data_IF_415950309417
#
_entry.id   IF_415950309417
#
_cell.length_a   1.000
_cell.length_b   1.000
_cell.length_c   1.000
_cell.angle_alpha   90.00
_cell.angle_beta   90.00
_cell.angle_gamma   90.00
#
_symmetry.space_group_name_H-M   'P 1'
#
loop_
_entity.id
_entity.type
_entity.pdbx_description
1 polymer ?
#
# COMPACT_ATOMS: atom_id res chain seq x y z
N UNK A 1 -11.34 10.65 -45.07
CA UNK A 1 -11.09 9.43 -45.66
C UNK A 1 -11.09 7.99 -44.52
N UNK A 2 -12.49 7.13 -44.13
CA UNK A 2 -12.50 6.15 -43.48
C UNK A 2 -11.63 5.27 -43.69
N UNK A 3 -10.33 5.08 -42.55
CA UNK A 3 -9.88 4.13 -42.30
C UNK A 3 -10.41 2.77 -41.82
N UNK A 4 -10.94 2.19 -42.81
CA UNK A 4 -11.87 1.15 -42.28
C UNK A 4 -10.84 0.06 -42.45
N UNK A 5 -10.59 -0.45 -40.84
CA UNK A 5 -9.58 -1.61 -40.62
C UNK A 5 -10.41 -2.79 -40.57
N UNK A 6 -9.71 -3.73 -40.22
CA UNK A 6 -10.30 -5.34 -40.01
C UNK A 6 -9.26 -5.86 -38.63
N UNK A 7 -10.18 -6.21 -37.65
CA UNK A 7 -9.38 -7.35 -37.00
C UNK A 7 -10.00 -8.54 -37.48
N UNK A 8 -8.93 -9.33 -37.27
CA UNK A 8 -8.86 -10.55 -37.70
C UNK A 8 -7.51 -11.45 -36.56
N UNK A 9 -8.03 -12.76 -36.24
CA UNK A 9 -7.16 -13.55 -35.49
C UNK A 9 -6.44 -14.13 -36.18
N UNK A 10 -4.88 -14.81 -36.06
CA UNK A 10 -4.12 -14.87 -36.64
C UNK A 10 -4.33 -16.35 -36.99
N UNK A 11 -4.43 -17.90 -37.42
CA UNK A 11 -4.41 -19.23 -37.06
C UNK A 11 -3.12 -19.33 -36.13
N UNK A 12 -2.07 -18.82 -37.09
CA UNK A 12 -0.54 -19.53 -36.59
C UNK A 12 -0.59 -18.64 -35.23
N UNK A 13 -0.78 -17.59 -34.61
CA UNK A 13 -0.45 -17.38 -33.55
C UNK A 13 -1.36 -16.93 -32.38
N UNK A 14 -2.53 -17.03 -33.24
CA UNK A 14 -3.08 -17.02 -32.24
C UNK A 14 -3.97 -15.50 -32.00
N UNK A 15 -2.56 -14.41 -32.07
CA UNK A 15 -2.95 -12.83 -31.98
C UNK A 15 -3.83 -12.21 -32.60
N UNK A 16 -4.40 -11.10 -32.19
CA UNK A 16 -5.37 -10.25 -32.91
C UNK A 16 -4.45 -8.64 -33.79
N UNK A 17 -4.85 -9.28 -35.21
CA UNK A 17 -4.03 -8.45 -36.26
C UNK A 17 -4.89 -7.11 -36.81
N UNK A 18 -4.86 -6.46 -36.39
CA UNK A 18 -5.44 -5.05 -37.32
C UNK A 18 -4.68 -4.43 -39.07
N UNK A 19 -5.69 -4.64 -39.71
CA UNK A 19 -5.19 -5.03 -40.92
C UNK A 19 -5.99 -3.88 -41.74
N UNK A 20 -5.65 -2.78 -42.19
CA UNK A 20 -6.04 -1.95 -43.23
C UNK A 20 -6.60 -2.79 -44.65
N UNK A 21 -8.05 -2.05 -44.76
CA UNK A 21 -8.68 -2.57 -45.58
C UNK A 21 -8.40 -2.68 -47.31
N UNK A 22 -7.29 -1.38 -47.78
CA UNK A 22 -6.96 -0.99 -49.13
C UNK A 22 -5.83 -1.89 -49.57
N UNK A 23 -5.14 -2.21 -48.54
CA UNK A 23 -3.34 -2.77 -48.96
C UNK A 23 -3.24 -4.00 -48.40
N UNK A 24 -3.73 -4.39 -47.50
CA UNK A 24 -3.81 -5.55 -46.60
C UNK A 24 -2.93 -5.72 -45.57
N UNK A 25 -2.36 -4.64 -45.69
CA UNK A 25 -1.16 -4.38 -44.61
C UNK A 25 -1.28 -4.23 -43.03
N UNK A 26 -0.81 -5.11 -42.49
CA UNK A 26 -0.81 -5.28 -40.74
C UNK A 26 -0.60 -4.06 -40.55
N UNK A 27 -1.07 -3.54 -39.58
CA UNK A 27 -1.05 -1.98 -38.90
C UNK A 27 -0.33 -2.01 -37.56
N UNK A 28 -1.14 -2.96 -37.02
CA UNK A 28 -0.78 -3.73 -35.52
C UNK A 28 -1.11 -4.92 -34.89
N UNK A 29 0.01 -5.83 -34.46
CA UNK A 29 -0.22 -7.02 -33.99
C UNK A 29 -0.46 -6.78 -32.00
N UNK A 30 -1.51 -7.52 -31.64
CA UNK A 30 -1.23 -7.66 -30.34
C UNK A 30 -1.72 -8.85 -29.63
N UNK A 31 -0.75 -9.20 -29.47
CA UNK A 31 -0.48 -10.67 -28.39
C UNK A 31 -1.49 -10.32 -27.81
N UNK A 32 -2.31 -11.82 -27.57
CA UNK A 32 -3.52 -12.25 -25.85
C UNK A 32 -2.52 -12.18 -24.89
N UNK A 33 -2.56 -11.61 -23.79
CA UNK A 33 -2.55 -11.63 -22.48
C UNK A 33 -2.75 -13.45 -22.39
N UNK A 34 -1.55 -13.52 -22.07
CA UNK A 34 -1.51 -15.13 -21.83
C UNK A 34 -2.34 -15.44 -20.13
N UNK A 35 -3.47 -15.82 -20.44
CA UNK A 35 -4.48 -15.78 -19.24
C UNK A 35 -3.99 -17.43 -18.71
N UNK A 36 -3.04 -17.40 -18.02
CA UNK A 36 -2.41 -18.69 -17.72
C UNK A 36 -3.65 -19.95 -17.25
N UNK A 37 -3.66 -20.63 -18.27
CA UNK A 37 -4.83 -21.85 -18.12
C UNK A 37 -4.18 -22.25 -16.76
N UNK A 38 -4.45 -22.49 -15.65
CA UNK A 38 -4.35 -23.54 -14.60
C UNK A 38 -4.37 -22.87 -12.97
N UNK A 39 -4.27 -20.95 -12.93
CA UNK A 39 -3.91 -20.19 -11.49
C UNK A 39 -5.38 -20.30 -11.87
N UNK A 40 -6.56 -20.40 -10.90
CA UNK A 40 -7.83 -19.70 -10.63
C UNK A 40 -7.65 -18.22 -10.57
N UNK A 41 -7.74 -17.09 -11.17
CA UNK A 41 -7.63 -15.58 -10.34
C UNK A 41 -8.09 -15.48 -9.29
N UNK A 42 -9.00 -16.07 -8.72
CA UNK A 42 -9.98 -16.26 -7.62
C UNK A 42 -8.86 -16.86 -6.30
N UNK A 43 -8.42 -17.85 -6.29
CA UNK A 43 -6.97 -18.18 -5.47
C UNK A 43 -5.90 -17.06 -5.32
N UNK A 44 -5.41 -16.76 -6.46
CA UNK A 44 -4.60 -15.92 -6.14
C UNK A 44 -5.32 -14.01 -5.85
N UNK A 45 -6.25 -13.98 -6.17
CA UNK A 45 -6.94 -12.62 -5.56
C UNK A 45 -7.21 -13.16 -3.91
N UNK A 46 -7.50 -14.23 -3.41
CA UNK A 46 -7.38 -14.65 -2.04
C UNK A 46 -6.27 -14.83 -1.09
N UNK A 47 -5.26 -15.30 -1.31
CA UNK A 47 -3.92 -15.18 -1.47
C UNK A 47 -3.20 -13.95 -1.01
N UNK A 48 -3.08 -12.95 -2.19
CA UNK A 48 -2.94 -11.07 -1.59
C UNK A 48 -3.63 -10.58 -0.61
N UNK A 49 -5.35 -11.09 -0.28
CA UNK A 49 -6.08 -10.28 0.42
C UNK A 49 -5.34 -11.06 1.18
N UNK A 50 -5.18 -12.29 1.38
CA UNK A 50 -4.38 -12.41 3.49
C UNK A 50 -2.91 -12.19 3.41
N UNK A 51 -2.82 -12.15 2.03
CA UNK A 51 -0.97 -11.15 2.61
C UNK A 51 -1.27 -9.76 3.06
N UNK A 52 -2.09 -9.18 2.18
CA UNK A 52 -2.37 -7.59 2.88
C UNK A 52 -2.82 -7.58 4.08
N UNK A 53 -3.57 -8.46 4.50
CA UNK A 53 -4.38 -8.30 5.77
C UNK A 53 -3.50 -8.81 6.85
N UNK A 54 -2.41 -9.54 6.80
CA UNK A 54 -1.84 -9.77 7.73
C UNK A 54 -0.91 -8.43 8.13
N UNK A 55 -0.13 -7.98 6.66
CA UNK A 55 0.85 -6.89 6.82
C UNK A 55 -0.15 -5.31 6.88
N UNK A 56 -0.80 -5.18 7.12
CA UNK A 56 -1.67 -4.31 8.18
C UNK A 56 -1.81 -4.88 9.52
N UNK A 57 -2.11 -5.89 9.86
CA UNK A 57 -2.36 -6.21 11.33
C UNK A 57 -0.89 -5.82 12.00
N UNK A 58 0.63 -5.98 10.96
CA UNK A 58 1.61 -6.35 11.77
C UNK A 58 2.01 -4.94 11.72
N UNK A 59 1.56 -4.20 11.01
CA UNK A 59 1.50 -2.60 11.20
C UNK A 59 1.14 -1.71 12.03
N UNK A 60 -0.15 -2.02 12.24
CA UNK A 60 -1.21 -1.81 13.46
C UNK A 60 -0.93 -1.97 14.92
N UNK A 61 -0.36 -3.12 14.85
CA UNK A 61 0.39 -3.79 15.88
C UNK A 61 1.64 -2.75 16.51
N UNK A 62 2.41 -3.12 15.63
CA UNK A 62 3.63 -1.69 16.06
C UNK A 62 3.21 -0.93 16.55
N UNK A 63 2.19 -0.18 15.73
CA UNK A 63 1.84 1.09 16.21
C UNK A 63 1.32 1.58 17.49
N UNK A 64 0.39 0.45 17.72
CA UNK A 64 -0.44 0.50 19.00
C UNK A 64 1.07 0.09 19.66
N UNK A 65 2.61 -0.71 20.16
CA UNK A 65 3.11 -0.85 21.10
C UNK A 65 3.77 0.36 20.74
N UNK A 66 4.31 1.10 19.67
CA UNK A 66 4.79 2.35 20.00
C UNK A 66 4.19 3.21 20.92
N UNK A 67 2.98 3.11 20.49
CA UNK A 67 2.12 4.40 21.54
C UNK A 67 1.90 4.34 22.97
N UNK A 68 1.95 2.85 23.27
CA UNK A 68 1.71 2.33 24.77
C UNK A 68 3.07 2.24 25.54
N UNK A 69 4.45 2.17 24.92
CA UNK A 69 5.14 2.37 25.21
C UNK A 69 6.00 3.92 25.14
N UNK A 70 5.63 4.99 24.81
CA UNK A 70 5.76 6.52 24.81
C UNK A 70 4.93 7.10 25.74
N UNK A 71 3.24 5.99 26.23
CA UNK A 71 2.44 6.43 27.09
C UNK A 71 3.13 6.40 28.97
N UNK A 72 3.54 4.98 28.27
CA UNK A 72 4.32 4.31 29.96
C UNK A 72 5.84 5.39 29.96
N UNK A 73 6.39 5.77 29.15
CA UNK A 73 7.62 6.16 29.32
C UNK A 73 6.98 7.58 29.87
N UNK A 74 6.32 8.26 29.09
CA UNK A 74 5.46 10.07 29.63
C UNK A 74 5.05 9.98 31.32
N UNK A 75 4.02 8.92 31.43
CA UNK A 75 3.74 8.39 32.57
C UNK A 75 5.03 8.25 34.04
N UNK A 76 5.79 7.90 33.60
CA UNK A 76 7.06 7.05 34.34
C UNK A 76 7.80 8.28 34.91
N UNK A 77 8.45 9.03 33.54
CA UNK A 77 8.77 10.82 33.67
C UNK A 77 7.83 11.79 34.83
N UNK A 78 6.62 11.80 34.57
CA UNK A 78 5.79 12.41 35.34
C UNK A 78 5.57 11.73 36.68
N UNK A 79 5.87 10.84 37.17
CA UNK A 79 5.27 10.32 38.26
C UNK A 79 7.06 10.83 39.19
N UNK A 80 7.88 10.39 38.59
CA UNK A 80 9.37 10.76 39.10
C UNK A 80 9.64 12.47 39.35
N UNK A 81 9.13 13.15 38.42
CA UNK A 81 9.00 14.77 38.45
C UNK A 81 8.28 15.08 39.71
N UNK A 82 6.54 14.56 39.52
CA UNK A 82 5.70 14.79 40.83
C UNK A 82 6.40 14.18 41.99
N UNK A 83 7.08 13.42 41.94
CA UNK A 83 8.00 12.55 43.23
C UNK A 83 9.10 13.74 43.81
N UNK A 84 9.81 13.97 42.89
CA UNK A 84 11.67 15.61 43.09
C UNK A 84 10.41 16.14 43.54
N UNK A 85 9.03 17.13 43.21
CA UNK A 85 8.55 17.98 43.62
C UNK A 85 8.21 17.93 44.87
N UNK A 86 7.36 16.86 45.25
CA UNK A 86 6.63 16.17 46.76
C UNK A 86 8.15 16.23 47.72
N UNK A 87 8.82 16.07 47.06
CA UNK A 87 10.37 15.38 48.44
C UNK A 87 11.36 16.62 48.25
N UNK A 88 11.12 17.51 47.03
CA UNK A 88 12.05 19.71 47.17
C UNK A 88 11.32 20.22 48.40
N UNK A 89 9.79 20.12 48.05
CA UNK A 89 8.94 21.56 48.65
C UNK A 89 8.86 22.47 47.59
N UNK A 90 9.46 22.46 46.17
CA UNK A 90 9.66 23.28 44.70
C UNK A 90 8.36 23.29 44.75
N UNK A 91 7.67 24.81 44.91
CA UNK A 91 6.33 24.92 44.14
C UNK A 91 6.57 26.03 42.83
N UNK A 92 7.57 26.08 42.55
CA UNK A 92 8.04 26.83 40.92
C UNK A 92 6.87 26.21 39.81
N UNK A 93 6.35 27.26 39.55
CA UNK A 93 5.58 26.87 38.11
C UNK A 93 6.62 26.01 36.96
N UNK A 94 6.61 24.88 36.35
CA UNK A 94 7.14 24.69 35.30
C UNK A 94 6.87 25.40 34.53
N UNK A 95 8.17 25.33 33.59
CA UNK A 95 8.43 26.51 32.40
C UNK A 95 7.88 26.16 31.34
N UNK A 96 7.18 26.88 30.71
CA UNK A 96 6.05 26.76 29.70
C UNK A 96 6.98 26.31 28.24
N UNK A 97 7.06 25.14 27.81
CA UNK A 97 7.49 24.56 26.29
C UNK A 97 7.64 25.56 25.37
N UNK A 98 6.46 26.68 25.30
CA UNK A 98 6.52 27.89 24.11
C UNK A 98 7.47 28.77 24.40
N UNK A 99 7.47 29.01 25.69
CA UNK A 99 8.66 30.61 26.50
C UNK A 99 10.14 29.77 26.29
N UNK A 100 10.11 28.81 25.82
CA UNK A 100 11.87 28.34 25.35
C UNK A 100 11.81 28.16 23.82
N UNK A 101 11.82 29.54 23.16
CA UNK A 101 12.78 29.18 22.22
C UNK A 101 13.96 28.87 21.74
#
# INVERSE_FOLDING_TARGET
>A
MNEESYLIDCPVCKARIEVEKKTGRALRHWEKPQVKEGIDPMQEALKKMKSDKSRLNDYFSRARGSMEEKKKELLDKFEKEKKRIKDSGDTSRPLNPMDLD
#
